data_IF_441833652038
#
_entry.id   IF_441833652038
#
_cell.length_a   1.000
_cell.length_b   1.000
_cell.length_c   1.000
_cell.angle_alpha   90.00
_cell.angle_beta   90.00
_cell.angle_gamma   90.00
#
_symmetry.space_group_name_H-M   'P 1'
#
loop_
_entity.id
_entity.type
_entity.pdbx_description
1 polymer ?
#
# COMPACT_ATOMS: atom_id res chain seq x y z
N UNK A 1 14.29 6.94 6.05
CA UNK A 1 14.39 6.32 4.69
C UNK A 1 15.80 6.41 4.46
N UNK A 2 16.98 5.61 3.79
CA UNK A 2 18.38 6.00 4.23
C UNK A 2 18.69 6.10 2.41
N UNK A 3 19.58 7.37 2.85
CA UNK A 3 20.88 7.65 1.49
C UNK A 3 22.05 6.99 1.79
N UNK A 4 22.71 7.53 0.74
CA UNK A 4 24.12 6.58 0.55
C UNK A 4 24.48 6.78 1.67
N UNK A 5 25.44 7.91 2.79
CA UNK A 5 25.72 8.27 3.66
C UNK A 5 25.53 7.09 4.77
N UNK A 6 24.35 7.01 4.59
CA UNK A 6 23.55 5.72 5.81
C UNK A 6 24.39 4.62 4.89
N UNK A 7 23.39 4.32 4.38
CA UNK A 7 23.97 2.74 3.14
C UNK A 7 25.20 2.45 3.33
N UNK A 8 26.30 3.45 3.45
CA UNK A 8 27.55 3.57 3.49
C UNK A 8 28.24 2.77 5.20
N UNK A 9 27.56 2.91 6.15
CA UNK A 9 27.66 2.52 7.58
C UNK A 9 26.62 1.55 7.74
N UNK A 10 25.27 0.38 7.22
CA UNK A 10 24.88 -0.28 7.44
C UNK A 10 25.27 -1.62 7.17
N UNK A 11 24.80 -2.41 7.80
CA UNK A 11 25.55 -3.93 7.26
C UNK A 11 24.02 -4.64 7.67
N UNK A 12 23.83 -5.95 6.35
CA UNK A 12 23.36 -6.67 6.38
C UNK A 12 23.30 -8.19 6.52
N UNK A 13 24.02 -8.42 7.94
CA UNK A 13 24.35 -9.64 8.02
C UNK A 13 23.70 -11.36 7.26
N UNK A 14 22.77 -11.22 7.61
CA UNK A 14 21.79 -11.96 6.71
C UNK A 14 21.39 -11.71 5.56
N UNK A 15 21.72 -10.87 4.53
CA UNK A 15 21.18 -10.48 3.35
C UNK A 15 21.36 -11.60 2.32
N UNK A 16 22.57 -11.94 2.45
CA UNK A 16 22.79 -13.23 1.46
C UNK A 16 22.22 -14.44 1.68
N UNK A 17 21.32 -14.65 2.56
CA UNK A 17 20.57 -16.39 3.12
C UNK A 17 18.99 -15.86 2.57
N UNK A 18 18.62 -16.65 2.32
CA UNK A 18 17.46 -17.05 2.53
C UNK A 18 16.74 -17.69 4.08
N UNK A 19 15.39 -17.48 4.31
CA UNK A 19 14.67 -17.78 5.56
C UNK A 19 15.11 -18.85 6.23
N UNK A 20 14.86 -20.46 5.14
CA UNK A 20 15.34 -21.33 5.96
C UNK A 20 16.77 -21.87 6.43
N UNK A 21 17.46 -21.00 5.65
CA UNK A 21 18.58 -20.80 5.82
C UNK A 21 19.55 -20.35 7.36
N UNK A 22 18.68 -19.14 7.26
CA UNK A 22 19.09 -18.23 9.05
C UNK A 22 18.75 -18.93 9.85
N UNK A 23 17.29 -19.89 9.47
CA UNK A 23 17.28 -20.59 11.21
C UNK A 23 17.99 -22.03 11.22
N UNK A 24 18.52 -22.29 10.16
CA UNK A 24 19.82 -23.63 10.16
C UNK A 24 20.75 -22.76 10.96
N UNK A 25 21.09 -21.57 10.76
CA UNK A 25 22.30 -20.99 11.24
C UNK A 25 22.35 -20.44 12.84
N UNK A 26 21.10 -20.12 13.03
CA UNK A 26 20.47 -19.62 14.43
C UNK A 26 20.51 -21.31 15.29
N UNK A 27 20.06 -22.36 14.68
CA UNK A 27 19.82 -23.56 15.54
C UNK A 27 21.34 -24.24 15.46
N UNK A 28 22.07 -24.02 14.82
CA UNK A 28 23.70 -23.90 14.70
C UNK A 28 23.97 -23.53 16.07
N UNK A 29 23.89 -21.98 16.01
CA UNK A 29 24.67 -21.64 16.91
C UNK A 29 23.66 -21.55 18.28
N UNK A 30 22.75 -22.01 18.65
CA UNK A 30 21.86 -22.45 19.86
C UNK A 30 21.26 -21.11 20.21
N UNK A 31 20.81 -20.53 19.65
CA UNK A 31 19.87 -19.24 19.39
C UNK A 31 18.38 -19.91 19.83
N UNK A 32 17.60 -19.36 20.74
CA UNK A 32 16.25 -19.75 21.75
C UNK A 32 14.78 -19.23 20.86
N UNK A 33 15.16 -18.24 19.45
CA UNK A 33 14.54 -18.06 18.57
C UNK A 33 14.57 -18.88 17.38
N UNK A 34 14.94 -19.67 16.86
CA UNK A 34 15.86 -20.16 16.02
C UNK A 34 14.35 -21.35 15.24
N UNK A 35 13.50 -22.02 16.35
CA UNK A 35 12.25 -22.68 15.85
C UNK A 35 11.37 -21.85 16.05
N UNK A 36 11.17 -20.68 16.46
CA UNK A 36 9.87 -19.61 16.68
C UNK A 36 8.87 -18.98 15.58
N UNK A 37 7.86 -19.45 15.38
CA UNK A 37 6.59 -18.90 14.06
C UNK A 37 7.62 -17.83 13.42
N UNK A 38 7.07 -17.60 12.32
CA UNK A 38 6.97 -15.84 11.75
C UNK A 38 5.61 -15.05 12.22
N UNK A 39 6.09 -14.07 12.85
CA UNK A 39 5.03 -12.73 13.62
C UNK A 39 4.45 -12.35 12.42
N UNK A 40 3.49 -12.89 11.87
CA UNK A 40 2.73 -12.15 10.74
C UNK A 40 1.49 -11.20 11.40
N UNK A 41 1.52 -11.23 12.71
CA UNK A 41 0.12 -10.31 13.44
C UNK A 41 0.67 -9.43 13.92
N UNK A 42 -0.18 -8.19 14.39
CA UNK A 42 0.42 -6.95 15.49
C UNK A 42 0.05 -7.60 16.98
N UNK A 43 1.72 -7.72 17.46
CA UNK A 43 2.32 -7.99 18.45
C UNK A 43 1.04 -7.92 19.50
N UNK A 44 0.67 -6.28 19.60
CA UNK A 44 -0.09 -5.94 20.92
C UNK A 44 -1.78 -6.27 20.68
N UNK A 45 -2.29 -7.02 19.18
CA UNK A 45 -3.43 -7.45 19.30
C UNK A 45 -3.77 -8.75 19.72
N UNK A 46 -3.52 -9.26 20.73
CA UNK A 46 -3.84 -10.93 21.24
C UNK A 46 -4.44 -11.75 20.42
N UNK A 47 -5.39 -11.04 20.04
CA UNK A 47 -6.54 -12.00 19.40
C UNK A 47 -6.78 -12.02 18.27
N UNK A 48 -5.75 -11.44 17.02
CA UNK A 48 -6.02 -11.12 15.65
C UNK A 48 -7.44 -10.18 15.74
N UNK A 49 -8.15 -9.56 16.34
CA UNK A 49 -9.31 -8.95 16.10
C UNK A 49 -8.82 -7.17 16.10
N UNK A 50 -8.43 -7.00 15.05
CA UNK A 50 -8.10 -5.32 15.16
C UNK A 50 -9.33 -4.84 14.82
N UNK A 51 -10.44 -4.74 14.43
CA UNK A 51 -11.89 -3.88 14.65
C UNK A 51 -12.00 -4.01 15.60
N UNK A 52 -11.72 -5.05 16.73
CA UNK A 52 -12.09 -5.08 18.18
C UNK A 52 -11.34 -3.91 19.04
N UNK A 53 -9.96 -4.13 18.19
CA UNK A 53 -9.04 -3.09 19.17
C UNK A 53 -9.31 -1.78 18.85
N UNK A 54 -9.51 -1.73 17.33
CA UNK A 54 -10.13 -0.19 16.92
C UNK A 54 -11.51 0.37 17.54
N UNK A 55 -12.42 -0.44 17.56
CA UNK A 55 -13.84 0.08 18.55
C UNK A 55 -13.33 0.44 20.15
N UNK A 56 -12.32 -0.48 20.27
CA UNK A 56 -11.87 -0.01 22.02
C UNK A 56 -11.06 1.21 22.25
N UNK A 57 -10.27 1.50 21.22
CA UNK A 57 -9.02 2.36 21.37
C UNK A 57 -9.15 3.60 20.92
N UNK A 58 -10.40 3.63 19.31
CA UNK A 58 -10.86 5.19 18.74
C UNK A 58 -12.07 4.48 18.54
N UNK A 59 -12.83 4.62 19.25
CA UNK A 59 -13.77 4.20 19.07
C UNK A 59 -14.76 5.62 18.00
N UNK A 60 -14.14 7.08 17.97
CA UNK A 60 -14.49 7.60 17.10
C UNK A 60 -14.49 7.65 15.49
N UNK A 61 -13.61 6.81 15.53
CA UNK A 61 -12.91 6.30 14.25
C UNK A 61 -13.88 5.29 13.57
N UNK A 62 -14.58 5.00 14.83
CA UNK A 62 -15.63 3.85 14.23
C UNK A 62 -16.69 3.85 13.92
N UNK A 63 -17.14 4.85 13.32
CA UNK A 63 -18.59 5.23 12.71
C UNK A 63 -19.15 4.57 11.93
N UNK A 64 -20.57 4.30 11.98
CA UNK A 64 -21.27 3.61 10.86
C UNK A 64 -21.21 4.51 9.59
N UNK A 65 -21.73 4.60 8.65
CA UNK A 65 -21.78 4.96 7.50
C UNK A 65 -22.52 4.29 6.52
N UNK A 66 -22.91 4.98 4.76
CA UNK A 66 -23.53 4.38 4.06
C UNK A 66 -22.69 3.60 3.43
N UNK A 67 -22.69 2.64 2.88
CA UNK A 67 -21.94 1.75 1.53
C UNK A 67 -22.65 2.15 0.26
N UNK A 68 -22.13 2.68 -1.04
CA UNK A 68 -22.59 3.02 -1.90
C UNK A 68 -21.93 2.05 -3.39
N UNK A 69 -22.47 2.81 -4.33
CA UNK A 69 -21.74 1.90 -5.38
C UNK A 69 -20.89 3.32 -6.46
N UNK A 70 -19.78 2.83 -7.15
CA UNK A 70 -19.67 4.09 -7.75
C UNK A 70 -20.01 5.19 -8.80
N UNK A 71 -21.88 4.61 -8.60
CA UNK A 71 -23.10 6.13 -9.03
C UNK A 71 -23.55 6.67 -8.03
N UNK A 72 -22.91 6.09 -6.30
CA UNK A 72 -23.69 6.66 -5.67
C UNK A 72 -24.86 6.38 -5.33
N UNK A 73 -25.33 5.00 -5.26
CA UNK A 73 -26.40 4.55 -4.87
C UNK A 73 -26.60 3.30 -3.79
N UNK A 74 -27.35 3.75 -2.82
CA UNK A 74 -26.88 3.31 -1.62
C UNK A 74 -27.08 1.83 -0.97
N UNK A 75 -25.92 0.76 -0.56
CA UNK A 75 -26.48 -0.78 -0.68
C UNK A 75 -26.43 -1.19 0.17
N UNK A 76 -25.85 -0.33 1.19
CA UNK A 76 -25.97 -0.78 3.27
C UNK A 76 -25.31 -0.07 3.63
N UNK A 77 -25.17 -0.53 4.74
CA UNK A 77 -24.34 0.66 5.70
C UNK A 77 -23.13 -0.24 6.54
N UNK A 78 -21.97 0.71 6.32
CA UNK A 78 -20.35 0.09 6.99
C UNK A 78 -20.50 0.51 8.47
N UNK A 79 -19.87 -0.27 9.64
CA UNK A 79 -19.26 -0.09 11.16
C UNK A 79 -18.38 0.94 11.26
N UNK A 80 -17.76 1.13 10.52
CA UNK A 80 -17.10 2.58 10.35
C UNK A 80 -15.44 1.91 9.69
N UNK A 81 -14.96 2.81 8.55
CA UNK A 81 -13.86 3.12 7.54
C UNK A 81 -12.99 2.19 7.87
N UNK A 82 -12.39 2.90 9.22
CA UNK A 82 -11.00 1.93 9.26
C UNK A 82 -11.05 0.42 9.52
N UNK A 83 -12.07 -0.09 9.29
CA UNK A 83 -12.36 -1.67 9.60
C UNK A 83 -12.52 -2.08 8.04
N UNK A 84 -11.85 -1.24 7.40
CA UNK A 84 -12.05 -2.00 5.48
C UNK A 84 -10.70 -1.45 4.85
N UNK A 85 -10.21 -1.98 3.79
CA UNK A 85 -9.41 -1.31 3.07
C UNK A 85 -9.77 -1.91 1.47
N UNK A 86 -9.34 -1.03 0.63
CA UNK A 86 -9.57 -1.06 -0.85
C UNK A 86 -8.75 -2.49 -1.84
N UNK A 87 -9.87 -2.95 -2.20
CA UNK A 87 -9.65 -4.08 -2.88
C UNK A 87 -10.14 -5.46 -1.86
N UNK A 88 -10.58 -4.72 -0.70
CA UNK A 88 -11.28 -6.28 0.34
C UNK A 88 -12.85 -6.41 -0.48
N UNK A 89 -13.00 -7.97 -0.64
CA UNK A 89 -14.28 -8.15 -1.05
C UNK A 89 -15.06 -8.89 -0.31
N UNK A 90 -14.39 -9.50 0.78
CA UNK A 90 -15.33 -10.34 2.06
C UNK A 90 -15.67 -9.01 3.11
N UNK A 91 -17.11 -9.48 3.95
CA UNK A 91 -16.98 -8.81 4.88
C UNK A 91 -17.80 -7.48 4.79
N UNK A 92 -18.55 -7.31 3.70
CA UNK A 92 -19.06 -6.12 3.00
C UNK A 92 -20.39 -5.96 3.76
N UNK A 93 -21.28 -6.80 4.50
CA UNK A 93 -22.75 -6.84 4.47
C UNK A 93 -23.37 -6.92 3.74
N UNK A 94 -23.04 -6.91 2.52
CA UNK A 94 -24.09 -6.33 1.34
C UNK A 94 -24.55 -7.58 0.11
N UNK A 95 -25.86 -7.56 -0.33
CA UNK A 95 -26.01 -9.03 -1.10
C UNK A 95 -25.71 -8.13 -2.53
N UNK A 96 -25.36 -8.72 -2.90
CA UNK A 96 -25.00 -8.42 -4.99
C UNK A 96 -25.09 -9.66 -5.90
N UNK A 97 -25.43 -9.39 -7.07
CA UNK A 97 -25.53 -10.29 -7.97
C UNK A 97 -23.97 -10.87 -8.76
N UNK A 98 -22.77 -9.42 -8.17
CA UNK A 98 -21.49 -10.36 -8.27
C UNK A 98 -21.01 -9.84 -7.15
N UNK A 99 -19.79 -10.16 -7.36
CA UNK A 99 -18.70 -10.01 -6.14
C UNK A 99 -18.44 -8.58 -6.67
N UNK A 100 -18.22 -7.74 -5.20
CA UNK A 100 -18.63 -6.19 -5.32
C UNK A 100 -17.19 -6.22 -4.07
N UNK A 101 -16.25 -5.46 -4.36
CA UNK A 101 -14.71 -4.59 -3.81
C UNK A 101 -15.01 -3.71 -3.04
N UNK A 102 -14.52 -3.01 -2.15
CA UNK A 102 -13.66 -2.27 -2.42
C UNK A 102 -13.04 -1.17 -2.72
N UNK A 103 -13.67 -0.08 -3.50
CA UNK A 103 -12.69 0.85 -4.36
C UNK A 103 -12.30 2.02 -3.68
N UNK A 104 -12.98 2.44 -2.99
CA UNK A 104 -11.82 3.80 -2.29
C UNK A 104 -13.06 3.50 0.01
N UNK A 105 -12.47 4.66 0.50
CA UNK A 105 -12.94 5.05 1.52
C UNK A 105 -12.68 6.20 1.45
N UNK A 106 -14.44 7.33 1.41
CA UNK A 106 -14.17 8.83 1.26
C UNK A 106 -14.59 9.21 2.91
N UNK A 107 -13.58 9.13 3.30
CA UNK A 107 -13.28 9.94 4.41
C UNK A 107 -14.93 11.56 4.52
N UNK A 108 -14.25 12.47 3.71
CA UNK A 108 -15.31 13.36 3.80
C UNK A 108 -16.42 13.20 4.04
N UNK A 109 -17.38 12.09 3.35
CA UNK A 109 -18.45 11.72 3.36
C UNK A 109 -19.28 10.59 4.44
N UNK A 110 -17.84 10.11 5.05
CA UNK A 110 -17.92 8.78 5.81
C UNK A 110 -18.34 7.97 4.78
N UNK A 111 -18.30 7.15 3.74
CA UNK A 111 -18.86 6.76 2.86
C UNK A 111 -17.44 5.29 2.03
N UNK A 112 -18.31 4.41 2.57
CA UNK A 112 -17.96 3.12 1.66
C UNK A 112 -17.89 2.85 0.31
N UNK A 113 -17.11 3.35 -0.80
CA UNK A 113 -17.48 2.97 -1.78
C UNK A 113 -17.23 1.59 -2.59
N UNK A 114 -17.90 1.04 -2.90
CA UNK A 114 -17.77 -0.62 -3.15
C UNK A 114 -18.68 -0.76 -4.97
N UNK A 115 -17.44 -1.54 -5.54
CA UNK A 115 -18.20 -1.92 -7.11
C UNK A 115 -17.41 -3.37 -7.47
N UNK A 116 -17.56 -3.79 -9.10
CA UNK A 116 -17.02 -4.79 -9.50
C UNK A 116 -15.41 -4.56 -9.60
N UNK A 117 -14.83 -5.64 -9.33
CA UNK A 117 -13.36 -6.30 -9.63
C UNK A 117 -12.95 -5.01 -10.86
N UNK A 118 -13.27 -4.80 -12.39
CA UNK A 118 -12.96 -4.05 -13.30
C UNK A 118 -12.84 -2.66 -13.19
N UNK A 119 -13.60 -1.71 -11.89
CA UNK A 119 -13.30 -0.91 -11.49
C UNK A 119 -12.13 -0.70 -10.54
N UNK A 120 -11.41 -1.38 -9.90
CA UNK A 120 -10.55 -1.57 -8.70
C UNK A 120 -9.30 -0.86 -9.80
N UNK A 121 -8.92 -0.97 -10.75
CA UNK A 121 -7.40 -0.45 -11.36
C UNK A 121 -7.41 1.07 -11.16
N UNK A 122 -6.07 1.52 -11.07
CA UNK A 122 -5.48 2.70 -11.12
C UNK A 122 -4.54 2.88 -12.09
N UNK A 123 -4.45 3.94 -12.57
CA UNK A 123 -3.30 3.84 -13.68
C UNK A 123 -2.65 5.35 -13.39
N UNK A 124 -2.51 6.30 -11.83
CA UNK A 124 -2.00 7.06 -11.93
C UNK A 124 -1.80 7.17 -10.18
N UNK A 125 -1.11 7.74 -9.71
CA UNK A 125 -0.53 8.04 -8.48
C UNK A 125 0.21 9.16 -7.82
N UNK A 126 -0.11 9.69 -6.89
CA UNK A 126 0.50 10.92 -6.62
C UNK A 126 0.77 10.82 -5.14
N UNK A 127 2.80 10.86 -5.06
CA UNK A 127 3.53 10.55 -3.67
C UNK A 127 3.26 11.89 -2.42
N UNK A 128 3.91 12.01 -1.39
CA UNK A 128 4.92 12.97 -0.90
C UNK A 128 6.08 12.96 -1.22
N UNK A 129 7.21 13.69 -0.39
CA UNK A 129 8.50 13.86 -0.66
C UNK A 129 9.29 12.75 -0.76
N UNK A 130 9.68 12.19 -2.41
CA UNK A 130 10.44 11.28 -2.71
C UNK A 130 11.80 11.08 -2.03
N UNK A 131 12.37 10.46 -1.27
CA UNK A 131 13.47 9.88 -0.55
C UNK A 131 14.42 9.48 -1.92
N UNK A 132 15.67 9.89 -2.36
CA UNK A 132 16.12 9.75 -3.75
C UNK A 132 17.68 8.99 -2.83
N UNK A 133 17.36 7.91 -3.46
CA UNK A 133 18.77 7.18 -2.75
C UNK A 133 19.91 7.73 -2.89
N UNK A 134 20.43 7.86 -4.20
CA UNK A 134 21.70 9.16 -4.72
C UNK A 134 21.88 10.28 -3.98
N UNK A 135 20.67 11.05 -3.41
CA UNK A 135 20.37 12.00 -3.12
C UNK A 135 19.53 12.88 -3.95
N UNK A 136 19.64 12.43 -5.04
CA UNK A 136 18.85 13.78 -6.27
C UNK A 136 18.47 12.23 -7.30
N UNK A 137 17.17 12.86 -7.98
CA UNK A 137 16.38 12.68 -8.76
C UNK A 137 17.12 12.40 -10.19
N UNK A 138 17.02 11.30 -11.20
CA UNK A 138 17.36 10.80 -12.32
C UNK A 138 17.21 12.32 -13.57
N UNK A 139 16.06 12.59 -13.42
CA UNK A 139 15.56 14.08 -14.01
C UNK A 139 13.98 14.34 -13.61
N UNK A 140 13.49 15.86 -13.91
CA UNK A 140 12.50 16.01 -14.08
C UNK A 140 11.40 14.98 -14.60
N UNK A 141 11.54 14.43 -15.29
CA UNK A 141 10.27 13.31 -16.03
C UNK A 141 11.35 12.00 -16.61
N UNK A 142 11.09 10.85 -16.10
CA UNK A 142 11.57 9.44 -16.39
C UNK A 142 10.97 8.52 -16.70
N UNK A 143 11.60 7.52 -17.11
CA UNK A 143 10.78 6.05 -17.40
C UNK A 143 11.05 4.97 -16.27
N UNK A 144 10.53 4.59 -15.44
CA UNK A 144 11.36 3.58 -14.09
C UNK A 144 10.13 2.35 -14.02
N UNK A 145 10.65 1.58 -12.87
CA UNK A 145 9.53 0.41 -12.62
C UNK A 145 9.28 1.34 -11.46
N UNK A 146 8.41 0.97 -11.36
CA UNK A 146 7.13 1.53 -9.69
C UNK A 146 6.48 0.53 -9.21
N UNK A 147 7.37 0.35 -8.09
CA UNK A 147 6.69 -1.19 -7.04
C UNK A 147 5.82 -0.35 -6.18
N UNK A 148 4.52 -0.81 -6.42
CA UNK A 148 3.54 -0.45 -5.21
C UNK A 148 3.24 -0.76 -4.39
N UNK A 149 4.02 -2.30 -3.95
CA UNK A 149 3.79 -2.44 -2.36
C UNK A 149 4.62 -3.69 -1.99
N UNK A 150 4.87 -3.51 -0.87
CA UNK A 150 5.68 -5.31 -0.47
C UNK A 150 5.16 -6.51 -1.33
N UNK A 151 6.22 -7.28 -2.57
CA UNK A 151 5.94 -7.67 -2.99
C UNK A 151 4.99 -8.19 -4.82
N UNK A 152 4.56 -7.18 -4.76
CA UNK A 152 3.94 -6.36 -6.21
C UNK A 152 5.59 -6.56 -7.53
N UNK A 153 5.16 -6.89 -8.49
CA UNK A 153 5.64 -6.98 -9.53
C UNK A 153 6.06 -5.66 -9.80
N UNK A 154 7.15 -5.18 -9.98
CA UNK A 154 7.58 -3.98 -10.56
C UNK A 154 6.91 -3.59 -11.95
N UNK A 155 6.12 -2.41 -12.20
CA UNK A 155 5.57 -2.23 -13.14
C UNK A 155 5.90 -0.70 -13.63
N UNK A 156 5.84 -0.66 -14.85
CA UNK A 156 6.56 0.67 -15.93
C UNK A 156 5.88 1.40 -15.79
N UNK A 157 6.75 2.64 -15.30
CA UNK A 157 5.73 3.90 -15.31
C UNK A 157 6.78 5.56 -15.87
N UNK A 158 6.13 6.18 -16.20
CA UNK A 158 6.59 7.32 -16.14
C UNK A 158 6.35 8.53 -14.92
N UNK A 159 7.66 8.64 -14.79
CA UNK A 159 7.56 9.31 -13.08
C UNK A 159 7.66 10.83 -13.42
N UNK A 160 6.89 11.96 -13.17
CA UNK A 160 7.14 13.03 -13.65
C UNK A 160 7.38 13.91 -11.59
N UNK A 161 8.52 14.52 -11.82
CA UNK A 161 8.72 15.30 -10.12
C UNK A 161 8.14 16.59 -10.44
N UNK A 162 7.29 17.51 -9.06
CA UNK A 162 7.11 18.07 -9.15
C UNK A 162 8.10 19.06 -7.91
N UNK A 163 7.87 20.76 -8.43
CA UNK A 163 8.39 21.42 -7.58
C UNK A 163 8.96 21.02 -6.49
N UNK A 164 7.79 20.67 -5.39
CA UNK A 164 8.23 20.46 -3.89
C UNK A 164 8.39 19.32 -3.38
N UNK A 165 8.92 18.64 -4.24
CA UNK A 165 9.69 17.39 -4.09
C UNK A 165 8.86 16.00 -4.04
N UNK A 166 7.99 15.87 -4.35
CA UNK A 166 6.70 14.96 -4.82
C UNK A 166 6.86 14.76 -6.42
N UNK A 167 5.91 13.03 -6.39
CA UNK A 167 5.97 12.62 -8.08
C UNK A 167 4.78 12.17 -7.86
N UNK A 168 4.66 12.13 -9.55
CA UNK A 168 3.56 11.88 -9.75
C UNK A 168 4.39 10.28 -10.96
N UNK A 169 3.40 9.63 -10.84
CA UNK A 169 3.53 7.88 -11.57
C UNK A 169 2.26 7.71 -12.52
N UNK A 170 2.74 7.48 -13.76
CA UNK A 170 1.59 7.07 -14.70
C UNK A 170 2.47 6.10 -14.93
N UNK A 171 1.02 5.30 -14.99
CA UNK A 171 0.89 3.44 -15.85
C UNK A 171 0.23 3.30 -16.91
N UNK A 172 1.23 2.38 -17.81
CA UNK A 172 0.31 2.39 -18.95
C UNK A 172 -0.77 1.66 -18.91
N UNK A 173 -0.92 0.81 -17.70
CA UNK A 173 -2.30 -0.27 -17.49
C UNK A 173 -2.86 0.00 -16.13
N UNK A 174 -3.79 -0.11 -16.00
CA UNK A 174 -4.35 0.23 -14.43
C UNK A 174 -3.89 -0.96 -13.68
N UNK A 175 -3.66 -0.65 -12.28
CA UNK A 175 -3.06 -1.61 -11.13
C UNK A 175 -4.08 -1.61 -10.28
N UNK A 176 -4.49 -2.50 -9.97
CA UNK A 176 -5.77 -2.92 -8.62
C UNK A 176 -5.42 -2.36 -7.30
N UNK A 177 -3.97 -2.06 -7.28
CA UNK A 177 -3.55 -2.51 -5.55
C UNK A 177 -3.19 -0.84 -4.92
N UNK A 178 -2.97 -0.15 -6.20
CA UNK A 178 -2.36 1.18 -6.18
C UNK A 178 -3.27 1.85 -4.68
N UNK A 179 -2.74 1.75 -3.18
CA UNK A 179 -3.46 2.47 -2.51
C UNK A 179 -3.14 3.54 -1.20
N UNK A 180 -3.33 4.72 -1.18
CA UNK A 180 -2.81 5.76 -0.30
C UNK A 180 -2.21 5.06 0.97
N UNK A 181 -1.24 5.40 1.54
CA UNK A 181 -0.50 4.95 2.89
C UNK A 181 0.15 4.04 2.55
N UNK A 182 0.17 3.68 1.14
CA UNK A 182 1.47 2.42 0.95
C UNK A 182 2.87 3.22 0.66
N UNK A 183 3.94 2.74 0.29
CA UNK A 183 4.74 2.84 -0.20
C UNK A 183 4.95 2.73 -1.43
N UNK A 184 5.55 3.53 -2.82
CA UNK A 184 5.87 3.38 -3.93
C UNK A 184 7.98 3.47 -4.02
N UNK A 185 8.29 2.57 -4.49
CA UNK A 185 9.50 2.35 -4.99
C UNK A 185 9.93 2.32 -6.41
N UNK A 186 10.92 3.12 -7.06
CA UNK A 186 11.22 3.29 -8.24
C UNK A 186 12.37 2.37 -8.25
N UNK A 187 12.56 2.08 -9.13
CA UNK A 187 13.74 0.87 -9.31
C UNK A 187 14.74 1.59 -11.31
N UNK A 188 15.19 1.26 -11.57
CA UNK A 188 15.82 1.25 -13.01
C UNK A 188 16.84 -0.76 -13.04
N UNK A 189 15.87 -1.37 -13.45
CA UNK A 189 16.77 -2.98 -13.23
C UNK A 189 16.62 -3.14 -11.98
N UNK A 190 18.13 -3.59 -11.61
CA UNK A 190 17.87 -4.04 -10.30
C UNK A 190 18.33 -2.67 -9.14
N UNK A 191 18.67 -1.49 -9.88
CA UNK A 191 18.66 -0.35 -8.87
C UNK A 191 17.62 0.70 -8.12
N UNK A 192 17.41 0.62 -6.47
CA UNK A 192 16.63 1.11 -6.27
C UNK A 192 17.15 3.06 -6.26
N UNK A 193 15.99 3.61 -7.24
CA UNK A 193 15.87 5.05 -7.13
C UNK A 193 15.72 5.68 -5.62
N UNK A 194 14.79 5.55 -5.41
CA UNK A 194 14.06 5.76 -4.69
C UNK A 194 12.73 6.05 -4.36
N UNK A 195 12.26 6.47 -3.19
CA UNK A 195 10.65 5.84 -3.29
C UNK A 195 10.14 6.88 -2.51
N UNK A 196 8.78 6.73 -2.16
CA UNK A 196 7.74 8.12 -1.28
C UNK A 196 6.24 7.45 -0.96
N UNK A 197 5.73 7.84 -0.03
CA UNK A 197 4.65 6.78 0.65
C UNK A 197 3.08 7.88 -0.56
N UNK A 198 2.34 7.11 -1.04
CA UNK A 198 1.84 7.59 -2.33
C UNK A 198 0.29 7.91 -1.69
N UNK A 199 -0.18 9.11 -1.85
CA UNK A 199 -1.08 10.36 -0.58
C UNK A 199 -2.17 10.16 -1.89
N UNK A 200 -2.50 10.13 -3.22
CA UNK A 200 -3.11 9.85 -4.14
C UNK A 200 -3.15 9.09 -5.24
N UNK A 201 -4.47 8.46 -5.48
CA UNK A 201 -4.40 7.52 -6.86
C UNK A 201 -6.11 8.31 -7.37
N UNK A 202 -5.83 8.10 -8.94
CA UNK A 202 -7.16 8.28 -9.66
C UNK A 202 -7.13 7.02 -10.72
N UNK A 203 -8.36 6.90 -11.14
CA UNK A 203 -8.82 5.74 -12.45
C UNK A 203 -8.02 6.38 -13.53
N UNK A 204 -8.00 5.36 -14.40
CA UNK A 204 -7.61 6.13 -15.75
C UNK A 204 -8.61 6.49 -16.30
N UNK A 205 -8.72 7.48 -17.34
CA UNK A 205 -9.56 8.35 -18.01
C UNK A 205 -10.21 9.49 -17.01
N UNK A 206 -9.65 9.74 -15.95
CA UNK A 206 -10.27 11.11 -15.34
C UNK A 206 -9.12 12.31 -15.46
N UNK A 207 -9.45 13.52 -16.38
CA UNK A 207 -8.66 14.14 -16.92
C UNK A 207 -8.54 15.38 -15.72
N UNK A 208 -7.56 16.03 -15.81
CA UNK A 208 -7.20 17.27 -14.69
C UNK A 208 -8.05 18.48 -14.98
N UNK A 209 -9.35 18.50 -13.39
CA UNK A 209 -10.14 19.24 -13.31
C UNK A 209 -9.51 20.45 -12.40
#
# INVERSE_FOLDING_TARGET
>A
MLGQADLAQVLFPVGAYAKPQVRVLAAERGLPTAARGESQDLCFIADGDYRRFLAANAPEAMRPGPIVDSQGRGLGEHFGLPAYTIGQRGGLGIAAAQPLYVLELDLAHNALVVGPRAELGRSWLHTGPINWIAGEPPGGTFEAEAQIRYRATPMPASITLLADGTAEAQFDVPLRDITPGQAVVFYQGEVCLGGGSIIRTRAGGEDQA
#
